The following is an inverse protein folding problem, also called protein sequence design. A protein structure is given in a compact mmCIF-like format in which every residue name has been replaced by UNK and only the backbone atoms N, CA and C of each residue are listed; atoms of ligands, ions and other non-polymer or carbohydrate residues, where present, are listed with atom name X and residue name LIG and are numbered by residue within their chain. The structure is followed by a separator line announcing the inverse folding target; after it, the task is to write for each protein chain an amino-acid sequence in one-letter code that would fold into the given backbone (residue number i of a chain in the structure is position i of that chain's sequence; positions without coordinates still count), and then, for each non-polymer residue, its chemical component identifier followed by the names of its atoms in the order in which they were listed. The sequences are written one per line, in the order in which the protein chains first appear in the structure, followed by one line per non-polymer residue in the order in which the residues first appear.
data_IF_059090849292
#
_entry.id   IF_059090849292
#
_cell.length_a   1.000
_cell.length_b   1.000
_cell.length_c   1.000
_cell.angle_alpha   90.00
_cell.angle_beta   90.00
_cell.angle_gamma   90.00
#
_symmetry.space_group_name_H-M   'P 1'
#
loop_
_entity.id
_entity.type
_entity.pdbx_description
1 polymer ?
#
# COMPACT_ATOMS: atom_id res chain seq x y z
N UNK A 1 19.97 15.73 42.62
CA UNK A 1 20.75 14.88 41.22
C UNK A 1 20.16 13.33 41.24
N UNK A 2 20.38 13.06 42.64
CA UNK A 2 19.74 11.51 42.09
C UNK A 2 18.12 10.98 41.69
N UNK A 3 17.40 11.86 42.22
CA UNK A 3 16.07 12.32 41.23
C UNK A 3 15.91 12.32 39.91
N UNK A 4 16.88 13.27 39.80
CA UNK A 4 16.82 13.82 37.76
C UNK A 4 17.41 12.80 37.45
N UNK A 5 18.67 12.21 37.47
CA UNK A 5 18.72 10.58 37.44
C UNK A 5 17.92 9.71 36.91
N UNK A 6 17.12 9.12 37.72
CA UNK A 6 16.15 8.19 38.40
C UNK A 6 14.89 8.91 36.73
N UNK A 7 14.55 10.25 36.91
CA UNK A 7 14.09 10.61 35.49
C UNK A 7 14.56 10.04 34.11
N UNK A 8 15.73 10.55 34.15
CA UNK A 8 16.48 10.16 32.88
C UNK A 8 16.80 8.85 32.40
N UNK A 9 16.62 8.14 33.25
CA UNK A 9 17.04 6.46 32.86
C UNK A 9 15.50 6.13 32.51
N UNK A 10 14.83 6.54 33.15
CA UNK A 10 13.31 6.22 33.15
C UNK A 10 12.95 6.83 31.68
N UNK A 11 13.39 7.76 30.95
CA UNK A 11 12.93 8.59 29.71
C UNK A 11 14.04 7.75 28.62
N UNK A 12 14.74 6.95 29.13
CA UNK A 12 15.56 6.20 28.05
C UNK A 12 15.25 4.57 27.99
N UNK A 13 14.72 4.20 29.67
CA UNK A 13 14.66 2.66 29.15
C UNK A 13 13.29 2.62 30.22
N UNK A 14 12.40 3.22 30.36
CA UNK A 14 11.48 3.11 31.61
C UNK A 14 10.99 1.07 32.37
N UNK A 15 11.39 0.97 33.38
CA UNK A 15 11.42 -0.47 33.55
C UNK A 15 12.15 -1.14 33.91
N UNK A 16 13.58 -0.74 33.38
CA UNK A 16 15.21 -1.33 33.68
C UNK A 16 15.49 -1.56 34.67
N UNK A 17 15.40 -0.48 35.21
CA UNK A 17 16.57 -0.52 36.72
C UNK A 17 14.97 -0.01 37.81
N UNK A 18 14.43 -0.90 38.28
CA UNK A 18 13.07 -0.74 39.33
C UNK A 18 12.17 -0.81 38.97
N UNK A 19 11.06 0.16 39.24
CA UNK A 19 9.76 0.39 38.95
C UNK A 19 9.93 1.35 37.87
N UNK A 20 8.67 0.95 37.16
CA UNK A 20 8.13 1.91 35.74
C UNK A 20 7.42 3.12 35.96
N UNK A 21 7.82 4.16 36.02
CA UNK A 21 6.96 5.40 36.05
C UNK A 21 5.79 4.95 35.38
N UNK A 22 4.85 5.51 36.20
CA UNK A 22 3.30 5.33 35.76
C UNK A 22 2.89 6.67 35.93
N UNK A 23 1.64 6.48 34.63
CA UNK A 23 1.17 7.80 34.31
C UNK A 23 -0.52 7.25 35.22
N UNK A 24 -1.35 8.06 34.73
CA UNK A 24 -3.16 7.72 35.56
C UNK A 24 -3.13 6.57 34.92
N UNK A 25 -4.07 5.74 35.94
CA UNK A 25 -4.42 4.57 35.61
C UNK A 25 -3.22 3.23 36.09
N UNK A 26 -1.73 3.66 36.45
CA UNK A 26 -1.11 2.70 36.74
C UNK A 26 -0.43 1.83 35.33
N UNK A 27 -0.64 2.63 34.34
CA UNK A 27 -0.16 2.49 32.84
C UNK A 27 1.22 2.64 33.04
N UNK A 28 2.63 2.48 32.28
CA UNK A 28 3.95 2.35 32.50
C UNK A 28 4.02 3.44 31.55
N UNK A 29 4.77 4.39 31.97
CA UNK A 29 4.95 5.89 30.69
C UNK A 29 5.83 4.87 29.15
N UNK A 30 5.62 5.64 28.21
CA UNK A 30 6.57 4.89 27.29
C UNK A 30 7.40 5.88 27.21
N UNK A 31 8.93 4.82 27.13
CA UNK A 31 9.86 5.19 26.74
C UNK A 31 10.70 5.48 25.60
N UNK A 32 12.14 6.25 25.65
CA UNK A 32 12.40 5.99 23.81
C UNK A 32 12.92 4.37 23.43
N UNK A 33 12.94 3.17 24.44
CA UNK A 33 13.49 2.22 24.40
C UNK A 33 11.93 1.35 23.74
N UNK A 34 10.83 1.60 24.15
CA UNK A 34 9.52 1.41 23.78
C UNK A 34 9.66 1.76 22.43
N UNK A 35 9.90 2.90 22.27
CA UNK A 35 9.72 3.73 20.56
C UNK A 35 10.16 2.76 19.56
N UNK A 36 11.41 2.28 19.87
CA UNK A 36 12.21 1.31 19.03
C UNK A 36 11.85 0.02 19.02
N UNK A 37 11.65 -0.98 19.79
CA UNK A 37 11.11 -1.95 20.11
C UNK A 37 9.94 -2.86 19.98
N UNK A 38 9.97 -4.13 19.54
CA UNK A 38 8.80 -4.81 19.12
C UNK A 38 7.90 -4.63 17.83
N UNK A 39 6.97 -4.83 17.67
CA UNK A 39 6.13 -4.83 16.32
C UNK A 39 5.75 -3.76 15.63
N UNK A 40 5.43 -2.62 16.83
CA UNK A 40 5.04 -1.27 16.04
C UNK A 40 6.58 -0.59 16.70
N UNK A 41 7.40 -0.75 17.12
CA UNK A 41 8.44 -0.20 17.49
C UNK A 41 9.03 0.43 15.66
N UNK A 42 9.93 1.21 15.99
CA UNK A 42 10.52 2.02 14.68
C UNK A 42 11.40 1.31 13.98
N UNK A 43 12.10 0.40 13.99
CA UNK A 43 12.74 -0.32 13.46
C UNK A 43 12.01 -1.77 12.38
N UNK A 44 10.77 -2.26 13.12
CA UNK A 44 9.82 -3.30 12.60
C UNK A 44 8.94 -2.58 11.73
N UNK A 45 8.22 -1.46 12.33
CA UNK A 45 7.04 -0.46 11.55
C UNK A 45 8.04 0.51 10.28
N UNK A 46 9.06 1.06 10.34
CA UNK A 46 9.50 2.33 9.56
C UNK A 46 10.85 1.90 9.06
N UNK A 47 11.47 1.21 9.78
CA UNK A 47 12.88 0.74 9.11
C UNK A 47 12.97 -0.24 8.20
N UNK A 48 12.39 -1.62 8.70
CA UNK A 48 12.94 -2.70 7.50
C UNK A 48 11.28 -2.77 6.82
N UNK A 49 10.55 -2.23 6.57
CA UNK A 49 9.49 -2.00 6.04
C UNK A 49 9.24 -0.71 5.97
N UNK A 50 8.57 -0.19 4.71
CA UNK A 50 7.52 1.28 4.77
C UNK A 50 6.63 1.06 3.94
N UNK A 51 5.83 2.19 4.25
CA UNK A 51 4.78 1.96 2.91
C UNK A 51 4.72 2.74 1.82
N UNK A 52 4.83 2.46 0.66
CA UNK A 52 4.87 3.16 -0.15
C UNK A 52 4.05 3.70 -0.86
N UNK A 53 4.14 4.69 -2.16
CA UNK A 53 3.27 5.06 -2.85
C UNK A 53 2.93 3.96 -4.28
N UNK A 54 1.67 4.76 -4.63
CA UNK A 54 1.33 4.24 -6.27
C UNK A 54 0.67 2.56 -5.31
N UNK A 55 0.31 2.24 -4.82
CA UNK A 55 -0.07 0.63 -4.12
C UNK A 55 -1.26 1.00 -3.20
N UNK A 56 -2.05 -0.08 -3.15
CA UNK A 56 -3.67 -0.30 -3.00
C UNK A 56 -4.04 -1.37 -2.12
N UNK A 57 -5.15 -1.70 -1.45
CA UNK A 57 -5.01 -3.12 -1.05
C UNK A 57 -6.75 -3.40 -1.34
N UNK A 58 -7.22 -4.40 -1.78
CA UNK A 58 -8.86 -4.77 -1.28
C UNK A 58 -8.91 -6.46 -1.41
N UNK A 59 -9.88 -7.08 -1.74
CA UNK A 59 -10.27 -8.30 -1.14
C UNK A 59 -10.02 -9.02 -2.99
N UNK A 60 -9.89 -10.02 -2.96
CA UNK A 60 -9.33 -11.11 -4.04
C UNK A 60 -10.38 -12.02 -4.55
N UNK A 61 -11.35 -11.73 -5.21
CA UNK A 61 -12.44 -13.07 -5.75
C UNK A 61 -11.55 -13.44 -7.62
N UNK A 62 -12.50 -14.73 -7.37
CA UNK A 62 -11.70 -15.62 -8.85
C UNK A 62 -12.64 -14.81 -10.79
N UNK A 63 -11.45 -14.85 -10.87
CA UNK A 63 -12.28 -14.38 -12.34
C UNK A 63 -11.74 -15.10 -13.37
N UNK A 64 -12.44 -16.20 -13.97
CA UNK A 64 -11.90 -17.83 -14.69
C UNK A 64 -12.54 -17.56 -16.46
N UNK A 65 -12.59 -15.96 -16.43
CA UNK A 65 -12.60 -15.53 -17.49
C UNK A 65 -11.37 -14.86 -18.35
N UNK A 66 -10.53 -14.19 -16.96
CA UNK A 66 -9.20 -14.12 -17.21
C UNK A 66 -8.08 -15.03 -17.54
N UNK A 67 -6.93 -14.27 -18.29
CA UNK A 67 -6.00 -15.74 -18.90
C UNK A 67 -4.70 -15.33 -17.49
N UNK A 68 -4.08 -16.71 -17.18
CA UNK A 68 -3.29 -16.65 -16.18
C UNK A 68 -2.47 -15.20 -16.54
N UNK A 69 -2.00 -14.82 -16.79
CA UNK A 69 -0.76 -13.61 -16.59
C UNK A 69 -1.98 -12.00 -16.34
N UNK A 70 -3.17 -12.43 -16.46
CA UNK A 70 -3.80 -11.58 -16.67
C UNK A 70 -4.52 -11.13 -14.56
N UNK A 71 -4.68 -9.88 -14.44
CA UNK A 71 -5.59 -9.79 -13.11
C UNK A 71 -6.14 -8.97 -13.87
N UNK A 72 -8.02 -8.62 -13.23
CA UNK A 72 -8.64 -7.66 -13.25
C UNK A 72 -8.58 -6.62 -12.07
N UNK A 73 -8.09 -5.34 -12.28
CA UNK A 73 -8.12 -4.06 -11.29
C UNK A 73 -9.39 -3.54 -11.74
N UNK A 74 -9.91 -3.24 -10.55
CA UNK A 74 -11.34 -2.19 -10.39
C UNK A 74 -10.77 -0.77 -11.43
N UNK A 75 -11.35 0.22 -12.10
CA UNK A 75 -11.56 1.00 -12.85
C UNK A 75 -10.65 2.21 -11.63
N UNK A 76 -11.39 2.27 -10.18
CA UNK A 76 -10.92 3.40 -9.30
C UNK A 76 -9.76 3.46 -8.75
N UNK A 77 -9.49 2.23 -8.42
CA UNK A 77 -7.74 1.60 -7.81
C UNK A 77 -7.10 2.20 -9.21
N UNK A 78 -7.44 1.37 -10.41
CA UNK A 78 -6.04 1.64 -11.62
C UNK A 78 -5.65 3.21 -11.62
N UNK A 79 -7.25 4.39 -11.76
CA UNK A 79 -6.79 5.45 -11.74
C UNK A 79 -5.97 5.97 -10.79
N UNK A 80 -6.25 5.44 -9.70
CA UNK A 80 -5.49 5.85 -8.62
C UNK A 80 -4.08 5.86 -8.37
N UNK A 81 -3.87 4.61 -8.77
CA UNK A 81 -2.46 3.90 -8.81
C UNK A 81 -1.74 4.47 -10.17
N UNK A 82 -2.02 4.88 -11.37
CA UNK A 82 -1.39 5.48 -12.49
C UNK A 82 -1.98 6.93 -12.89
N UNK A 83 -2.34 7.76 -11.75
CA UNK A 83 -2.55 9.31 -12.01
C UNK A 83 -1.64 9.91 -12.07
N UNK A 84 -0.27 9.45 -12.05
CA UNK A 84 0.99 10.33 -12.50
C UNK A 84 0.97 10.01 -13.66
N UNK A 85 1.10 8.68 -14.51
CA UNK A 85 1.44 8.48 -15.88
C UNK A 85 -0.09 8.89 -16.99
N UNK A 86 -1.14 8.73 -16.15
CA UNK A 86 -2.53 9.79 -16.63
C UNK A 86 -2.13 10.86 -17.18
N UNK A 87 -1.82 11.92 -16.05
CA UNK A 87 -1.52 13.18 -15.79
C UNK A 87 -0.78 13.49 -17.21
N UNK A 88 0.88 12.82 -16.90
CA UNK A 88 1.70 13.09 -18.44
C UNK A 88 1.09 12.46 -19.48
N UNK A 89 0.28 11.24 -19.65
CA UNK A 89 0.10 11.45 -20.98
C UNK A 89 -1.42 12.10 -21.57
N UNK A 90 -2.16 13.10 -20.71
CA UNK A 90 -3.30 13.75 -21.06
C UNK A 90 -2.37 14.63 -21.42
N UNK A 91 -1.10 15.62 -20.89
CA UNK A 91 -0.77 16.93 -21.05
C UNK A 91 -0.06 16.29 -22.72
N UNK A 92 0.84 15.58 -22.43
CA UNK A 92 1.04 14.63 -24.04
C UNK A 92 0.73 15.08 -25.24
N UNK A 93 -0.93 14.31 -25.31
CA UNK A 93 -1.80 13.90 -25.94
C UNK A 93 -2.57 15.48 -26.75
N UNK A 94 -1.94 16.27 -25.67
CA UNK A 94 -2.88 17.62 -26.10
C UNK A 94 -3.93 18.32 -25.56
N UNK A 95 -4.96 16.53 -24.34
CA UNK A 95 -5.73 17.27 -23.61
C UNK A 95 -5.81 18.01 -22.55
N UNK A 96 -4.64 18.24 -21.99
CA UNK A 96 -4.80 19.03 -21.13
C UNK A 96 -3.51 19.98 -21.41
N UNK A 97 -3.73 21.23 -21.37
CA UNK A 97 -2.97 22.29 -21.04
C UNK A 97 -1.67 22.11 -20.35
N UNK A 98 -1.74 21.87 -18.92
CA UNK A 98 -0.64 21.52 -18.08
C UNK A 98 -0.81 20.77 -17.05
N UNK A 99 -0.10 20.46 -15.83
CA UNK A 99 -0.34 19.51 -14.97
C UNK A 99 -1.56 19.55 -14.07
N UNK A 100 -1.62 20.85 -13.83
CA UNK A 100 -2.97 21.17 -13.15
C UNK A 100 -4.21 21.05 -13.63
N UNK A 101 -4.31 21.06 -15.24
CA UNK A 101 -5.72 20.88 -15.76
C UNK A 101 -5.18 19.21 -16.18
N UNK A 102 -4.69 18.70 -16.20
CA UNK A 102 -5.10 17.05 -15.97
C UNK A 102 -4.84 16.95 -14.55
N UNK A 103 -4.71 17.26 -13.55
CA UNK A 103 -4.98 17.08 -12.15
C UNK A 103 -6.26 16.67 -12.22
N UNK A 104 -6.68 18.20 -12.75
CA UNK A 104 -8.35 18.45 -12.59
C UNK A 104 -9.43 17.44 -13.58
N UNK A 105 -9.31 17.25 -14.57
CA UNK A 105 -9.75 16.26 -15.18
C UNK A 105 -9.63 14.71 -14.77
N UNK A 106 -8.15 14.19 -14.39
CA UNK A 106 -8.54 13.14 -13.58
C UNK A 106 -9.28 13.12 -12.12
N UNK A 107 -9.35 14.18 -11.78
CA UNK A 107 -10.39 14.48 -9.96
C UNK A 107 -11.58 14.15 -10.30
N UNK A 108 -11.85 14.76 -11.85
CA UNK A 108 -13.55 15.09 -12.21
C UNK A 108 -13.88 13.74 -13.08
N UNK A 109 -12.96 12.92 -12.93
CA UNK A 109 -13.60 11.44 -14.09
C UNK A 109 -14.01 11.59 -15.63
N UNK A 110 -13.08 12.72 -16.07
CA UNK A 110 -14.06 12.80 -17.10
C UNK A 110 -13.45 11.36 -18.10
N UNK A 111 -14.87 11.36 -19.48
CA UNK A 111 -14.68 10.26 -20.22
C UNK A 111 -13.51 10.01 -20.66
N UNK A 112 -12.40 11.25 -20.87
CA UNK A 112 -11.28 10.78 -21.83
C UNK A 112 -10.33 10.03 -20.60
N UNK A 113 -10.50 10.20 -19.37
CA UNK A 113 -9.03 10.09 -18.64
C UNK A 113 -9.65 8.09 -18.97
N UNK A 114 -10.18 7.55 -18.80
CA UNK A 114 -10.52 6.31 -19.46
C UNK A 114 -10.26 5.76 -20.16
N UNK A 115 -10.21 6.11 -21.30
CA UNK A 115 -9.44 6.36 -22.82
C UNK A 115 -7.96 6.18 -22.63
N UNK A 116 -7.07 7.39 -21.84
CA UNK A 116 -5.91 7.39 -21.75
C UNK A 116 -5.14 6.46 -20.57
N UNK A 117 -6.32 5.92 -19.86
CA UNK A 117 -6.04 5.18 -18.57
C UNK A 117 -5.98 3.36 -19.24
N UNK A 118 -6.30 3.18 -19.98
CA UNK A 118 -6.73 1.88 -20.85
C UNK A 118 -4.91 1.78 -21.70
N UNK A 119 -5.26 3.04 -22.06
CA UNK A 119 -3.67 2.91 -23.08
C UNK A 119 -2.60 2.87 -21.87
N UNK A 120 -2.30 3.51 -21.13
CA UNK A 120 -1.37 3.54 -19.94
C UNK A 120 -1.31 2.05 -19.42
N UNK A 121 -2.33 1.24 -19.05
CA UNK A 121 -2.14 0.13 -18.27
C UNK A 121 -1.67 -1.04 -19.41
N UNK A 122 -1.55 -0.91 -20.16
CA UNK A 122 -0.84 -1.49 -21.56
C UNK A 122 0.47 -1.93 -21.49
N UNK A 123 1.40 -0.62 -21.12
CA UNK A 123 2.94 -0.74 -20.73
C UNK A 123 3.14 -1.18 -19.51
N UNK A 124 2.59 -0.99 -18.25
CA UNK A 124 2.78 -1.26 -17.05
C UNK A 124 2.15 -2.71 -16.37
N UNK A 125 3.04 -3.56 -16.28
CA UNK A 125 2.28 -4.76 -15.65
C UNK A 125 2.36 -3.78 -13.75
N UNK A 126 1.14 -4.66 -13.12
CA UNK A 126 1.62 -4.68 -11.49
C UNK A 126 2.09 -5.85 -10.96
N UNK A 127 2.76 -5.78 -9.68
CA UNK A 127 3.19 -6.51 -9.22
C UNK A 127 1.40 -6.52 -7.88
N UNK A 128 1.12 -8.04 -8.00
CA UNK A 128 0.48 -8.55 -6.24
C UNK A 128 0.87 -9.54 -5.95
N UNK A 129 0.84 -9.00 -4.14
CA UNK A 129 1.32 -9.33 -3.23
C UNK A 129 0.16 -9.99 -2.21
N UNK A 130 0.18 -11.32 -1.91
CA UNK A 130 -1.14 -11.50 -0.67
C UNK A 130 -0.38 -12.11 0.71
N UNK A 131 -0.27 -11.36 1.76
CA UNK A 131 0.27 -11.42 2.90
C UNK A 131 -0.27 -12.69 4.04
N UNK A 132 0.19 -13.84 4.58
CA UNK A 132 1.25 -13.60 4.89
C UNK A 132 2.44 -14.08 3.03
N UNK A 133 3.75 -13.59 2.82
CA UNK A 133 4.21 -13.73 1.58
C UNK A 133 5.04 -14.88 2.31
N UNK A 134 5.07 -15.88 1.89
CA UNK A 134 6.08 -17.32 2.57
C UNK A 134 7.01 -17.52 1.94
N UNK A 135 6.53 -17.46 0.26
CA UNK A 135 7.46 -18.04 -0.87
C UNK A 135 7.53 -16.78 -2.14
N UNK A 136 8.73 -17.15 -2.85
CA UNK A 136 8.68 -16.23 -4.13
C UNK A 136 7.49 -15.87 -5.15
N UNK A 137 6.80 -16.74 -4.69
CA UNK A 137 4.86 -16.76 -5.60
C UNK A 137 4.14 -16.16 -4.71
N UNK A 138 3.96 -15.66 -4.12
CA UNK A 138 3.41 -14.50 -3.29
C UNK A 138 3.79 -13.22 -3.55
N UNK A 139 4.47 -12.85 -4.03
CA UNK A 139 4.84 -12.07 -5.09
C UNK A 139 4.51 -11.96 -6.45
N UNK A 140 3.67 -11.70 -7.83
CA UNK A 140 3.36 -12.29 -9.12
C UNK A 140 2.96 -10.76 -9.73
N UNK A 141 3.97 -10.64 -11.38
CA UNK A 141 3.43 -9.51 -11.97
C UNK A 141 2.43 -10.20 -12.64
N UNK A 142 1.38 -9.34 -12.83
CA UNK A 142 0.55 -9.39 -14.08
C UNK A 142 0.15 -8.38 -15.01
N UNK A 143 -0.46 -8.62 -16.04
CA UNK A 143 -1.03 -7.57 -17.10
C UNK A 143 -2.16 -7.20 -16.14
N UNK A 144 -2.40 -5.66 -15.99
CA UNK A 144 -4.20 -5.27 -15.91
C UNK A 144 -4.99 -5.28 -16.97
N UNK A 145 -6.07 -5.54 -16.15
CA UNK A 145 -7.57 -5.65 -17.13
C UNK A 145 -8.24 -4.83 -16.34
N UNK A 146 -8.65 -3.45 -16.98
CA UNK A 146 -9.87 -2.75 -16.46
C UNK A 146 -11.61 -3.36 -15.90
N UNK A 147 -11.53 -3.63 -15.07
CA UNK A 147 -12.81 -4.31 -14.62
C UNK A 147 -13.94 -3.25 -13.35
N UNK A 148 -15.03 -3.22 -13.58
CA UNK A 148 -15.93 -2.73 -12.79
C UNK A 148 -16.04 -3.39 -11.58
N UNK A 149 -16.35 -2.76 -10.54
CA UNK A 149 -16.51 -3.24 -8.48
C UNK A 149 -15.14 -2.44 -8.07
N UNK A 150 -15.13 -3.10 -7.03
CA UNK A 150 -13.79 -2.91 -5.78
C UNK A 150 -12.79 -3.97 -5.64
N UNK A 151 -13.18 -5.08 -5.83
CA UNK A 151 -12.28 -6.14 -5.70
C UNK A 151 -11.61 -6.69 -6.95
N UNK A 152 -10.26 -7.21 -6.64
CA UNK A 152 -9.47 -7.68 -8.02
C UNK A 152 -9.95 -8.97 -8.05
N UNK A 153 -9.49 -9.54 -9.58
CA UNK A 153 -9.67 -10.58 -9.66
C UNK A 153 -8.76 -11.53 -10.18
N UNK A 154 -8.52 -12.35 -9.75
CA UNK A 154 -7.33 -13.64 -10.26
C UNK A 154 -7.97 -14.68 -11.00
N UNK A 155 -6.99 -15.49 -11.74
CA UNK A 155 -7.05 -16.39 -12.50
C UNK A 155 -7.08 -17.33 -11.22
N UNK A 156 -8.55 -18.65 -11.56
CA UNK A 156 -8.32 -19.63 -10.45
C UNK A 156 -6.88 -20.38 -10.06
N UNK A 157 -6.04 -20.72 -11.06
CA UNK A 157 -4.45 -21.31 -11.61
C UNK A 157 -3.87 -20.19 -10.16
N UNK A 158 -3.94 -18.95 -10.66
CA UNK A 158 -2.82 -18.39 -9.79
C UNK A 158 -3.52 -17.99 -7.98
N UNK A 159 -4.55 -18.04 -7.79
CA UNK A 159 -5.24 -18.50 -6.62
C UNK A 159 -4.50 -19.76 -5.77
N UNK A 160 -4.39 -20.78 -6.20
CA UNK A 160 -3.55 -21.37 -5.35
C UNK A 160 -2.08 -21.45 -5.44
N UNK A 161 -1.51 -20.97 -5.88
CA UNK A 161 -0.31 -20.20 -5.47
C UNK A 161 -0.04 -19.05 -4.68
N UNK A 162 -0.74 -18.68 -4.33
CA UNK A 162 -1.36 -17.39 -3.27
C UNK A 162 -1.88 -17.98 -2.03
N UNK A 163 -2.06 -19.61 -2.15
CA UNK A 163 -3.01 -20.17 -1.12
C UNK A 163 -3.96 -18.97 -0.72
N UNK A 164 -4.61 -18.20 -1.69
CA UNK A 164 -5.72 -17.90 -1.07
C UNK A 164 -7.20 -18.81 -1.59
N UNK A 165 -7.99 -19.10 -0.81
CA UNK A 165 -9.37 -19.87 -0.79
C UNK A 165 -10.65 -19.02 -1.00
N UNK A 166 -11.48 -19.78 -1.70
CA UNK A 166 -12.64 -18.77 -1.96
C UNK A 166 -13.82 -20.00 -1.66
#
# INVERSE_FOLDING_TARGET
KRMLQEAVDALIDNGSRGRAVTGPGNRPLKSLSDMLKGKQGRFRQNLLGKRVDYSGRSVIVVGPELKIYQCGLPNEMALELFKPFVMKKLVNDGLAHNIKSAKRMVERVRPEVWDVLAEVIKEHPVLLNRAPTLHRLGIQAFEPVLIEGRAIKLHPLVCTAYNADF
#
